data_IF_704319575910
#
_entry.id   IF_704319575910
#
_cell.length_a   1.000
_cell.length_b   1.000
_cell.length_c   1.000
_cell.angle_alpha   90.00
_cell.angle_beta   90.00
_cell.angle_gamma   90.00
#
_symmetry.space_group_name_H-M   'P 1'
#
loop_
_entity.id
_entity.type
_entity.pdbx_description
1 polymer ?
#
# COMPACT_ATOMS: atom_id res chain seq x y z
N UNK A 1 -3.35 28.47 9.81
CA UNK A 1 -3.81 27.45 8.88
C UNK A 1 -4.41 26.46 9.80
N UNK A 2 -5.70 25.79 9.73
CA UNK A 2 -5.93 24.51 9.87
C UNK A 2 -5.83 23.02 8.84
N UNK A 3 -4.80 21.99 9.10
CA UNK A 3 -4.87 21.17 8.39
C UNK A 3 -5.33 20.22 8.68
N UNK A 4 -6.25 19.57 7.66
CA UNK A 4 -7.28 18.29 7.65
C UNK A 4 -6.52 16.71 6.62
N UNK A 5 -5.61 16.08 7.52
CA UNK A 5 -4.85 14.83 7.12
C UNK A 5 -5.55 13.79 6.76
N UNK A 6 -5.13 12.85 6.18
CA UNK A 6 -5.69 11.70 5.55
C UNK A 6 -6.50 10.92 7.18
N UNK A 7 -7.62 10.42 6.97
CA UNK A 7 -8.06 9.84 8.80
C UNK A 7 -8.06 8.20 7.97
N UNK A 8 -8.24 7.65 6.58
CA UNK A 8 -8.29 6.24 6.57
C UNK A 8 -8.22 6.10 5.34
N UNK A 9 -7.60 4.94 4.52
CA UNK A 9 -7.06 4.53 3.50
C UNK A 9 -7.81 3.12 3.45
N UNK A 10 -8.53 3.41 1.82
CA UNK A 10 -9.76 2.05 1.52
C UNK A 10 -9.70 2.09 0.12
N UNK A 11 -8.47 1.28 -0.34
CA UNK A 11 -8.25 1.18 -1.46
C UNK A 11 -10.02 0.36 -2.48
N UNK A 12 -9.97 1.03 -3.30
CA UNK A 12 -11.43 -0.41 -4.27
C UNK A 12 -10.57 -1.17 -4.65
N UNK A 13 -11.11 -2.50 -5.30
CA UNK A 13 -11.08 -3.45 -5.67
C UNK A 13 -12.32 -3.96 -6.56
N UNK A 14 -11.56 -4.17 -7.95
CA UNK A 14 -12.57 -4.16 -9.11
C UNK A 14 -12.81 -5.96 -9.43
N UNK A 15 -13.61 -6.31 -8.60
CA UNK A 15 -13.83 -8.12 -8.95
C UNK A 15 -14.80 -8.08 -10.01
N UNK A 16 -14.62 -9.38 -10.94
CA UNK A 16 -15.21 -10.09 -11.60
C UNK A 16 -15.41 -11.17 -11.15
N UNK A 17 -16.96 -11.84 -11.79
CA UNK A 17 -16.90 -13.12 -11.95
C UNK A 17 -16.31 -13.80 -13.01
N UNK A 18 -16.92 -15.66 -12.62
CA UNK A 18 -15.90 -15.91 -13.98
C UNK A 18 -16.77 -15.67 -15.54
N UNK A 19 -16.09 -15.33 -16.69
CA UNK A 19 -16.15 -15.34 -18.05
C UNK A 19 -15.50 -16.56 -18.63
N UNK A 20 -16.16 -17.72 -18.90
CA UNK A 20 -15.48 -19.20 -19.39
C UNK A 20 -15.69 -18.77 -20.87
N UNK A 21 -16.30 -18.03 -21.39
CA UNK A 21 -16.16 -17.76 -22.98
C UNK A 21 -15.25 -17.03 -23.26
N UNK A 22 -14.68 -15.78 -22.56
CA UNK A 22 -13.82 -14.78 -22.63
C UNK A 22 -12.68 -15.33 -22.29
N UNK A 23 -12.76 -16.56 -21.80
CA UNK A 23 -11.50 -17.16 -20.80
C UNK A 23 -11.18 -16.40 -19.66
N UNK A 24 -11.83 -15.61 -19.05
CA UNK A 24 -11.13 -14.22 -18.43
C UNK A 24 -11.59 -15.51 -16.75
N UNK A 25 -10.64 -15.70 -15.75
CA UNK A 25 -10.83 -16.30 -14.60
C UNK A 25 -11.32 -15.12 -13.47
N UNK A 26 -11.97 -16.15 -12.39
CA UNK A 26 -12.90 -15.13 -11.53
C UNK A 26 -11.85 -14.37 -10.98
N UNK A 27 -11.94 -13.18 -9.99
CA UNK A 27 -11.23 -12.35 -9.23
C UNK A 27 -12.51 -11.88 -7.88
N UNK A 28 -13.60 -12.32 -8.01
CA UNK A 28 -14.39 -11.86 -6.92
C UNK A 28 -14.68 -12.42 -5.80
N UNK A 29 -13.16 -12.55 -5.23
CA UNK A 29 -12.96 -13.83 -3.57
C UNK A 29 -13.85 -12.73 -2.67
N UNK A 30 -13.49 -11.30 -2.30
CA UNK A 30 -13.59 -10.58 -1.39
C UNK A 30 -15.14 -10.43 -1.18
N UNK A 31 -15.51 -10.72 0.20
CA UNK A 31 -16.69 -9.58 0.58
C UNK A 31 -16.94 -8.08 0.39
N UNK A 32 -17.79 -7.67 1.39
CA UNK A 32 -17.94 -6.25 0.62
C UNK A 32 -16.69 -5.20 1.22
N UNK A 33 -16.46 -5.47 2.56
CA UNK A 33 -15.50 -5.05 3.27
C UNK A 33 -14.10 -5.73 3.49
N UNK A 34 -13.18 -6.04 3.21
CA UNK A 34 -11.81 -6.71 3.99
C UNK A 34 -10.89 -5.84 4.92
N UNK A 35 -10.44 -6.32 5.95
CA UNK A 35 -9.10 -5.85 5.99
C UNK A 35 -7.79 -6.62 5.86
N UNK A 36 -6.53 -6.32 5.58
CA UNK A 36 -5.49 -6.81 5.36
C UNK A 36 -4.12 -6.42 5.97
N UNK A 37 -3.54 -7.19 6.80
CA UNK A 37 -2.28 -6.51 7.35
C UNK A 37 -1.32 -6.44 6.65
N UNK A 38 -0.76 -5.36 6.99
CA UNK A 38 0.14 -4.69 5.74
C UNK A 38 1.15 -5.92 4.59
N UNK A 39 1.62 -7.24 5.55
CA UNK A 39 2.23 -8.10 4.29
C UNK A 39 1.38 -7.94 3.10
N UNK A 40 0.27 -8.59 3.84
CA UNK A 40 -1.28 -9.11 2.61
C UNK A 40 -1.86 -7.70 2.24
N UNK A 41 -2.11 -7.26 2.42
CA UNK A 41 -2.21 -5.74 1.54
C UNK A 41 -0.93 -5.34 0.60
N UNK A 42 0.23 -5.42 0.69
CA UNK A 42 1.64 -4.95 -0.31
C UNK A 42 1.11 -5.86 -1.24
N UNK A 43 1.12 -7.30 -1.30
CA UNK A 43 1.60 -8.37 -1.79
C UNK A 43 -0.07 -7.75 -2.80
N UNK A 44 -1.23 -7.32 -2.71
CA UNK A 44 -1.80 -6.65 -3.29
C UNK A 44 -1.71 -5.69 -3.88
N UNK A 45 -0.88 -4.36 -3.55
CA UNK A 45 -0.67 -3.67 -4.19
C UNK A 45 0.44 -3.69 -4.70
N UNK A 46 1.59 -4.61 -4.96
CA UNK A 46 2.48 -4.90 -5.79
C UNK A 46 1.63 -5.52 -6.95
N UNK A 47 0.83 -6.49 -6.99
CA UNK A 47 0.47 -6.83 -8.26
C UNK A 47 -0.77 -5.99 -8.80
N UNK A 48 -1.65 -5.10 -8.34
CA UNK A 48 -2.36 -4.55 -8.52
C UNK A 48 -3.22 -5.25 -9.92
N UNK A 49 -4.23 -6.10 -8.98
CA UNK A 49 -5.03 -7.48 -10.28
C UNK A 49 -6.05 -6.43 -10.69
N UNK A 50 -6.03 -7.21 -12.35
CA UNK A 50 -7.28 -6.81 -12.80
C UNK A 50 -8.03 -8.04 -13.91
N UNK A 51 -9.10 -8.19 -13.91
CA UNK A 51 -9.39 -8.94 -14.35
C UNK A 51 -9.82 -8.56 -15.87
N UNK A 52 -9.33 -7.17 -16.57
CA UNK A 52 -8.90 -6.27 -17.89
C UNK A 52 -8.04 -6.71 -18.05
N UNK A 53 -7.86 -7.56 -19.76
CA UNK A 53 -6.75 -8.02 -19.92
C UNK A 53 -5.82 -8.99 -19.14
N UNK A 54 -6.29 -9.75 -19.52
CA UNK A 54 -5.68 -11.28 -18.61
C UNK A 54 -4.31 -11.72 -19.64
N UNK A 55 -3.20 -12.06 -18.15
CA UNK A 55 -1.92 -12.49 -18.84
C UNK A 55 -2.45 -13.66 -19.24
N UNK A 56 -1.33 -14.37 -20.32
CA UNK A 56 -1.29 -16.31 -20.47
C UNK A 56 -1.37 -17.02 -19.62
N UNK A 57 -1.23 -16.44 -18.53
CA UNK A 57 -1.09 -17.54 -17.28
C UNK A 57 -2.01 -16.71 -15.72
N UNK A 58 -2.66 -15.96 -15.36
CA UNK A 58 -3.83 -15.61 -14.62
C UNK A 58 -4.19 -13.80 -15.32
N UNK A 59 -5.02 -13.86 -13.83
CA UNK A 59 -5.20 -12.44 -14.02
C UNK A 59 -4.31 -11.56 -14.55
N UNK A 60 -4.76 -9.75 -15.25
CA UNK A 60 -3.77 -8.77 -15.45
C UNK A 60 -3.16 -8.29 -14.38
N UNK A 61 -2.37 -7.17 -14.67
CA UNK A 61 -1.68 -6.32 -13.52
C UNK A 61 -1.26 -5.15 -14.25
N UNK A 62 -1.97 -3.77 -13.46
CA UNK A 62 -1.77 -2.78 -13.58
C UNK A 62 -0.50 -2.59 -13.28
N UNK A 63 0.73 -3.10 -12.97
CA UNK A 63 1.44 -3.09 -11.57
C UNK A 63 1.55 -2.15 -10.87
N UNK A 64 2.83 -2.09 -9.57
CA UNK A 64 2.53 -1.81 -8.45
C UNK A 64 1.72 -0.13 -8.60
N UNK A 65 0.71 -0.69 -7.66
CA UNK A 65 0.38 1.00 -7.18
C UNK A 65 -0.45 1.21 -8.22
N UNK A 66 -0.90 0.53 -8.76
CA UNK A 66 -1.73 0.77 -10.14
C UNK A 66 -0.99 1.96 -11.34
N UNK A 67 0.40 2.08 -10.86
CA UNK A 67 1.38 2.83 -11.80
C UNK A 67 2.29 2.31 -12.77
N UNK A 68 2.10 1.23 -13.58
CA UNK A 68 3.13 0.54 -14.23
C UNK A 68 2.87 0.93 -15.16
N UNK A 69 2.03 2.04 -16.39
CA UNK A 69 2.26 2.94 -17.21
C UNK A 69 3.22 4.26 -17.17
N UNK A 70 2.47 4.35 -15.90
CA UNK A 70 3.04 6.26 -15.68
C UNK A 70 4.44 6.14 -14.43
N UNK A 71 4.98 4.94 -14.70
CA UNK A 71 6.61 4.98 -13.84
C UNK A 71 7.71 4.46 -14.79
N UNK A 72 8.44 5.70 -15.11
CA UNK A 72 9.97 5.44 -15.08
C UNK A 72 11.07 4.56 -14.76
N UNK A 73 10.89 4.35 -13.35
CA UNK A 73 11.63 4.19 -12.43
C UNK A 73 11.57 2.99 -12.06
N UNK A 74 12.28 2.11 -11.57
CA UNK A 74 11.73 0.85 -10.69
C UNK A 74 10.85 1.13 -9.64
N UNK A 75 9.74 0.22 -9.72
CA UNK A 75 8.53 0.59 -9.17
C UNK A 75 8.86 0.02 -7.72
N UNK A 76 9.68 -1.20 -7.19
CA UNK A 76 10.29 -0.65 -5.76
C UNK A 76 10.58 0.51 -4.74
N UNK A 77 11.17 1.74 -5.59
CA UNK A 77 11.49 2.73 -5.06
C UNK A 77 9.94 3.24 -4.61
N UNK A 78 8.73 3.25 -5.28
CA UNK A 78 7.61 3.59 -4.65
C UNK A 78 7.09 2.58 -4.21
N UNK A 79 7.61 1.43 -3.62
CA UNK A 79 7.13 0.34 -3.06
C UNK A 79 7.36 0.79 -1.44
N UNK A 80 8.45 1.03 -1.54
CA UNK A 80 9.64 1.36 -0.46
C UNK A 80 8.70 2.53 0.11
N UNK A 81 8.80 3.59 -0.16
CA UNK A 81 8.08 4.85 -0.05
C UNK A 81 6.39 4.37 0.78
N UNK A 82 5.83 3.96 -0.22
CA UNK A 82 4.44 3.47 0.29
C UNK A 82 4.36 2.44 1.49
N UNK A 83 5.55 2.07 1.70
CA UNK A 83 5.12 0.52 2.71
C UNK A 83 5.94 1.67 3.64
N UNK A 84 6.53 2.43 3.90
CA UNK A 84 6.99 3.12 4.91
C UNK A 84 5.86 3.88 5.50
N UNK A 85 5.22 4.69 4.29
CA UNK A 85 3.95 6.24 4.54
C UNK A 85 3.03 5.10 5.76
N UNK A 86 2.70 3.76 5.20
CA UNK A 86 1.80 2.89 5.85
C UNK A 86 2.16 2.77 7.20
N UNK A 87 3.57 2.14 7.90
CA UNK A 87 4.26 2.06 8.78
C UNK A 87 4.21 2.89 9.48
N UNK A 88 4.84 4.47 9.30
CA UNK A 88 5.20 5.50 9.96
C UNK A 88 3.57 6.06 10.13
N UNK A 89 2.89 6.14 9.70
CA UNK A 89 1.96 6.37 9.92
C UNK A 89 0.55 5.84 10.89
N UNK A 90 1.03 4.42 10.72
CA UNK A 90 -0.17 3.45 11.54
C UNK A 90 -1.09 3.26 10.64
N UNK A 91 -1.61 3.74 9.39
CA UNK A 91 -2.59 3.29 8.77
C UNK A 91 -2.69 1.99 8.19
N UNK A 92 -4.42 1.53 8.58
CA UNK A 92 -4.67 0.34 8.12
C UNK A 92 -5.18 -0.03 6.92
N UNK A 93 -5.15 -1.59 5.96
CA UNK A 93 -5.30 -1.17 5.20
C UNK A 93 -6.68 -1.68 4.92
N UNK A 94 -7.70 -1.75 4.78
CA UNK A 94 -8.83 -1.69 4.39
C UNK A 94 -9.22 -1.56 2.72
N UNK A 95 -9.77 -3.31 2.35
CA UNK A 95 -10.54 -2.55 1.24
C UNK A 95 -11.86 -2.97 0.69
N UNK A 96 -12.33 -2.63 -0.38
CA UNK A 96 -13.70 -2.55 -0.55
C UNK A 96 -14.12 -2.96 -1.90
N UNK A 97 -15.16 -3.65 -2.11
CA UNK A 97 -15.85 -4.46 -3.23
C UNK A 97 -16.38 -3.52 -3.92
N UNK A 98 -16.07 -3.29 -5.08
CA UNK A 98 -16.40 -2.78 -6.76
C UNK A 98 -16.71 -4.11 -8.00
N UNK A 99 -17.53 -4.06 -8.40
CA UNK A 99 -18.22 -4.74 -9.72
C UNK A 99 -18.95 -5.94 -9.08
N UNK A 100 -18.14 -6.80 -8.70
CA UNK A 100 -19.28 -7.72 -7.94
C UNK A 100 -18.20 -8.63 -6.19
N UNK A 101 -19.40 -8.88 -6.11
CA UNK A 101 -19.19 -10.31 -4.51
C UNK A 101 -19.48 -11.71 -5.04
N UNK A 102 -18.49 -12.58 -5.27
CA UNK A 102 -18.88 -13.40 -5.45
C UNK A 102 -19.28 -13.46 -7.19
N UNK A 103 -19.48 -14.87 -7.91
CA UNK A 103 -20.00 -14.94 -9.21
C UNK A 103 -21.23 -14.52 -8.94
N UNK A 104 -22.37 -14.38 -8.33
CA UNK A 104 -23.90 -14.48 -8.53
C UNK A 104 -24.38 -12.62 -8.19
N UNK A 105 -23.48 -11.61 -7.05
CA UNK A 105 -24.12 -10.53 -7.19
C UNK A 105 -23.14 -9.56 -7.52
N UNK A 106 -23.82 -8.91 -8.46
CA UNK A 106 -23.09 -7.48 -8.80
C UNK A 106 -23.62 -6.15 -8.18
N UNK A 107 -22.77 -5.47 -8.10
CA UNK A 107 -22.54 -4.38 -6.74
C UNK A 107 -22.52 -3.03 -7.27
N UNK A 108 -21.67 -3.23 -8.56
CA UNK A 108 -20.82 -1.96 -9.22
C UNK A 108 -20.52 -0.89 -8.53
N UNK A 109 -20.63 0.23 -8.30
CA UNK A 109 -20.26 0.82 -7.21
C UNK A 109 -21.14 1.00 -6.10
N UNK A 110 -21.89 0.39 -5.55
CA UNK A 110 -22.96 0.91 -4.30
C UNK A 110 -22.09 0.51 -3.35
N UNK A 111 -20.91 -0.47 -2.70
CA UNK A 111 -20.65 -0.32 -1.60
C UNK A 111 -19.53 0.78 -1.58
N UNK A 112 -18.67 0.71 -2.42
CA UNK A 112 -17.63 2.47 -2.74
C UNK A 112 -18.12 3.81 -2.71
N UNK A 113 -19.73 3.98 -2.74
CA UNK A 113 -20.20 5.20 -1.82
C UNK A 113 -20.54 4.70 -0.95
N UNK A 114 -20.68 3.96 -0.37
CA UNK A 114 -21.71 3.60 1.23
C UNK A 114 -20.71 3.66 2.06
N UNK A 115 -18.87 3.19 1.93
CA UNK A 115 -17.95 2.86 2.51
C UNK A 115 -17.64 4.19 3.41
N UNK A 116 -17.57 5.26 2.75
CA UNK A 116 -17.50 7.02 3.54
C UNK A 116 -18.81 7.34 4.61
N UNK A 117 -19.74 6.98 3.87
CA UNK A 117 -20.76 7.40 5.09
C UNK A 117 -20.65 6.48 6.43
N UNK A 118 -20.57 4.77 6.22
CA UNK A 118 -20.05 4.27 7.38
C UNK A 118 -19.15 4.83 8.02
N UNK A 119 -17.95 4.65 7.37
CA UNK A 119 -16.69 5.17 7.79
C UNK A 119 -16.47 6.47 8.87
N UNK A 120 -17.28 7.47 8.21
CA UNK A 120 -17.13 8.67 8.64
C UNK A 120 -17.64 9.23 10.17
N UNK A 121 -19.44 8.11 10.66
CA UNK A 121 -19.47 7.66 11.67
C UNK A 121 -19.29 6.84 12.53
N UNK A 122 -18.23 6.19 12.35
CA UNK A 122 -17.24 5.59 13.02
C UNK A 122 -16.40 6.27 13.92
N UNK A 123 -16.41 6.08 15.58
CA UNK A 123 -14.96 6.71 16.25
C UNK A 123 -14.15 6.36 16.07
N UNK A 124 -12.65 7.13 16.03
CA UNK A 124 -11.42 6.42 15.57
C UNK A 124 -10.55 5.46 15.80
N UNK A 125 -11.39 4.50 17.61
CA UNK A 125 -10.87 3.86 18.25
C UNK A 125 -11.76 2.61 17.66
N UNK A 126 -12.86 2.60 16.87
CA UNK A 126 -13.74 1.88 16.96
C UNK A 126 -12.90 1.36 15.33
N UNK A 127 -12.48 2.09 14.70
CA UNK A 127 -11.63 1.60 13.15
C UNK A 127 -10.86 0.91 13.46
N UNK A 128 -9.87 0.51 14.40
CA UNK A 128 -8.94 -0.14 14.81
C UNK A 128 -9.15 -1.76 14.79
N UNK A 129 -8.02 -2.34 13.81
CA UNK A 129 -8.37 -4.10 13.61
C UNK A 129 -7.86 -5.02 14.51
N UNK A 130 -7.21 -4.39 15.87
CA UNK A 130 -7.39 -5.40 16.93
C UNK A 130 -8.38 -4.91 17.75
N UNK A 131 -8.83 -4.45 17.51
CA UNK A 131 -10.19 -3.79 18.66
C UNK A 131 -11.80 -4.43 18.07
N UNK A 132 -11.92 -4.34 16.79
CA UNK A 132 -12.93 -5.12 15.24
C UNK A 132 -12.17 -6.62 15.45
N UNK A 133 -11.33 -7.04 15.26
CA UNK A 133 -11.33 -8.09 15.97
C UNK A 133 -11.42 -8.67 17.04
N UNK A 134 -11.07 -8.28 18.32
CA UNK A 134 -11.39 -8.75 19.38
C UNK A 134 -12.99 -8.50 19.59
N UNK A 135 -13.54 -7.70 19.12
CA UNK A 135 -15.55 -7.74 19.08
C UNK A 135 -16.18 -8.27 18.02
N UNK A 136 -15.21 -9.28 17.56
CA UNK A 136 -15.98 -10.25 16.29
C UNK A 136 -16.45 -9.60 15.18
N UNK A 137 -15.94 -8.21 14.59
CA UNK A 137 -16.50 -7.70 13.94
C UNK A 137 -15.85 -7.87 12.82
N UNK A 138 -14.46 -8.63 12.76
CA UNK A 138 -13.47 -9.19 11.98
C UNK A 138 -13.63 -10.73 11.83
N UNK A 139 -13.35 -11.20 10.81
CA UNK A 139 -13.01 -12.64 10.83
C UNK A 139 -12.13 -12.89 10.47
N UNK A 140 -11.07 -13.96 10.73
CA UNK A 140 -9.95 -13.93 9.58
C UNK A 140 -10.72 -15.02 8.02
N UNK A 141 -10.14 -15.22 7.33
CA UNK A 141 -9.93 -15.55 6.17
C UNK A 141 -8.65 -16.55 6.41
N UNK A 142 -9.01 -17.90 6.47
CA UNK A 142 -8.30 -19.11 6.65
C UNK A 142 -7.24 -19.52 5.75
N UNK A 143 -6.49 -20.45 5.37
CA UNK A 143 -5.95 -21.70 4.82
C UNK A 143 -6.81 -22.92 4.70
N UNK A 144 -6.92 -23.63 3.36
CA UNK A 144 -7.68 -24.84 3.86
C UNK A 144 -6.96 -25.54 2.20
N UNK A 145 -7.29 -27.10 2.55
CA UNK A 145 -6.89 -28.08 1.33
C UNK A 145 -8.41 -28.53 1.34
N UNK A 146 -8.16 -28.25 -0.52
CA UNK A 146 -9.29 -28.84 -1.72
C UNK A 146 -8.73 -29.38 -2.25
N UNK A 147 -9.21 -31.12 -2.57
CA UNK A 147 -8.61 -32.13 -3.03
C UNK A 147 -7.34 -32.32 -3.05
N UNK A 148 -6.49 -32.08 -2.00
CA UNK A 148 -5.19 -32.30 -1.30
C UNK A 148 -4.82 -31.29 -1.72
N UNK A 149 -5.13 -30.30 -2.08
CA UNK A 149 -4.37 -28.94 -2.47
C UNK A 149 -4.50 -28.22 -1.61
N UNK A 150 -3.62 -26.91 -1.09
CA UNK A 150 -3.50 -26.20 -0.19
C UNK A 150 -4.05 -24.97 -0.65
N UNK A 151 -5.43 -24.02 -1.00
CA UNK A 151 -5.82 -22.92 -1.13
C UNK A 151 -5.39 -21.78 -0.29
N UNK A 152 -4.68 -20.73 -0.30
CA UNK A 152 -3.87 -19.59 0.13
C UNK A 152 -4.83 -18.91 0.87
N UNK A 153 -6.38 -18.94 0.90
CA UNK A 153 -7.27 -17.92 1.31
C UNK A 153 -6.79 -16.62 2.30
N UNK A 154 -6.23 -17.40 3.19
CA UNK A 154 -5.08 -16.51 4.08
C UNK A 154 -4.52 -14.81 3.53
N UNK A 155 -4.34 -15.01 2.16
CA UNK A 155 -4.06 -13.68 1.53
C UNK A 155 -5.11 -12.51 1.88
N UNK A 156 -6.24 -13.26 1.76
CA UNK A 156 -7.19 -12.31 1.66
C UNK A 156 -7.56 -11.44 3.27
N UNK A 157 -6.70 -11.78 4.03
CA UNK A 157 -6.97 -11.07 5.19
C UNK A 157 -7.92 -11.70 6.40
N UNK A 158 -8.30 -10.59 6.49
CA UNK A 158 -9.88 -10.45 7.55
C UNK A 158 -10.99 -9.63 6.23
N UNK A 159 -12.42 -10.16 7.06
CA UNK A 159 -13.67 -9.69 6.52
C UNK A 159 -14.70 -9.16 7.41
N UNK A 160 -15.63 -8.35 7.31
CA UNK A 160 -16.88 -8.10 8.25
C UNK A 160 -17.53 -9.06 7.95
N UNK A 161 -17.80 -8.83 9.93
CA UNK A 161 -19.08 -10.01 9.84
C UNK A 161 -20.56 -9.30 9.71
N UNK A 162 -21.81 -10.49 10.23
CA UNK A 162 -22.64 -9.94 10.21
C UNK A 162 -23.06 -8.70 11.81
N UNK A 163 -22.04 -9.45 12.89
CA UNK A 163 -22.09 -8.11 13.82
C UNK A 163 -21.43 -6.70 13.61
N UNK A 164 -20.29 -6.73 12.06
CA UNK A 164 -19.98 -5.60 11.81
C UNK A 164 -21.09 -4.58 11.00
N UNK A 165 -21.64 -5.31 10.40
CA UNK A 165 -22.88 -4.48 9.46
C UNK A 165 -24.41 -4.10 10.39
N UNK A 166 -24.76 -5.35 11.92
CA UNK A 166 -25.26 -4.40 12.62
C UNK A 166 -25.03 -3.57 13.29
N UNK A 167 -23.98 -2.97 13.77
CA UNK A 167 -23.09 -2.45 14.68
C UNK A 167 -22.90 -0.95 13.71
N UNK A 168 -22.34 -1.03 12.63
CA UNK A 168 -21.67 0.31 11.86
C UNK A 168 -22.83 0.67 10.63
N UNK A 169 -23.24 -0.42 9.93
CA UNK A 169 -24.34 -0.28 8.95
C UNK A 169 -25.99 0.39 8.99
N UNK A 170 -25.94 0.25 11.18
CA UNK A 170 -26.78 0.26 11.59
C UNK A 170 -26.85 2.15 11.88
N UNK A 171 -25.83 2.66 11.85
CA UNK A 171 -25.79 4.22 11.71
C UNK A 171 -26.34 4.75 10.67
N UNK A 172 -26.45 4.11 9.44
CA UNK A 172 -26.91 4.92 7.83
C UNK A 172 -28.44 4.14 7.99
N UNK A 173 -28.98 3.03 7.92
CA UNK A 173 -29.79 1.66 7.37
C UNK A 173 -30.66 1.73 8.50
N UNK A 174 -31.83 1.62 8.62
CA UNK A 174 -32.82 1.46 9.60
C UNK A 174 -32.83 -0.13 9.83
N UNK A 175 -32.61 -1.02 9.08
CA UNK A 175 -32.48 -2.62 9.27
C UNK A 175 -31.23 -3.34 8.37
N UNK A 176 -30.32 -2.94 9.40
CA UNK A 176 -28.35 -3.01 8.91
C UNK A 176 -28.70 -4.78 8.59
N UNK A 177 -29.55 -5.49 9.23
CA UNK A 177 -29.43 -7.16 8.55
C UNK A 177 -29.81 -7.60 7.04
N UNK A 178 -30.71 -6.21 7.01
CA UNK A 178 -30.68 -7.09 5.06
C UNK A 178 -29.72 -6.48 3.97
N UNK A 179 -28.59 -5.61 4.49
CA UNK A 179 -27.68 -5.09 3.67
C UNK A 179 -27.05 -6.01 2.94
N UNK A 180 -26.34 -6.92 3.85
CA UNK A 180 -25.65 -8.17 2.90
C UNK A 180 -26.20 -9.20 3.72
N UNK A 181 -26.45 -10.21 2.52
CA UNK A 181 -26.71 -11.45 2.49
C UNK A 181 -25.20 -12.20 3.19
N UNK A 182 -26.14 -13.46 3.76
CA UNK A 182 -24.50 -14.54 3.98
C UNK A 182 -23.92 -15.08 3.18
N UNK A 183 -24.53 -14.91 1.56
CA UNK A 183 -23.63 -15.26 0.55
C UNK A 183 -22.59 -13.69 0.02
N UNK A 184 -22.76 -12.67 0.16
CA UNK A 184 -22.00 -11.29 0.19
C UNK A 184 -21.16 -11.63 1.39
N UNK A 185 -21.46 -11.90 2.38
CA UNK A 185 -20.53 -11.69 3.31
C UNK A 185 -19.44 -12.90 3.43
N UNK A 186 -19.77 -13.92 3.05
CA UNK A 186 -19.06 -15.38 2.29
C UNK A 186 -19.47 -15.65 0.91
N UNK A 187 -18.35 -14.82 0.30
CA UNK A 187 -18.73 -15.46 -1.05
C UNK A 187 -18.03 -16.83 -1.84
N UNK A 188 -17.59 -17.65 -0.84
CA UNK A 188 -17.52 -19.05 -0.92
C UNK A 188 -18.52 -19.80 -0.97
N UNK A 189 -19.64 -19.43 -0.69
CA UNK A 189 -20.72 -20.11 -0.29
C UNK A 189 -21.85 -19.75 -1.58
N UNK A 190 -20.85 -18.86 -2.36
CA UNK A 190 -21.90 -18.98 -4.05
C UNK A 190 -21.12 -20.14 -4.82
N UNK A 191 -20.15 -20.82 -4.39
CA UNK A 191 -19.62 -21.65 -5.55
C UNK A 191 -17.93 -21.76 -5.18
N UNK A 192 -17.74 -22.99 -4.45
CA UNK A 192 -16.98 -23.29 -3.79
C UNK A 192 -14.95 -23.35 -5.09
N UNK A 193 -15.90 -23.71 -6.14
CA UNK A 193 -14.94 -24.15 -7.58
C UNK A 193 -14.05 -22.79 -7.65
N UNK A 194 -14.88 -21.66 -8.06
CA UNK A 194 -14.87 -20.18 -8.43
C UNK A 194 -14.01 -19.77 -7.55
N UNK A 195 -14.22 -19.72 -6.41
CA UNK A 195 -13.59 -19.02 -5.51
C UNK A 195 -12.50 -19.47 -4.98
N UNK A 196 -12.04 -21.63 -5.29
CA UNK A 196 -11.08 -21.36 -4.98
C UNK A 196 -10.05 -20.79 -6.07
N UNK A 197 -10.73 -20.99 -7.40
CA UNK A 197 -9.66 -20.48 -8.80
C UNK A 197 -9.14 -19.23 -8.91
N UNK A 198 -10.29 -18.64 -8.09
CA UNK A 198 -10.14 -16.86 -7.69
C UNK A 198 -8.82 -16.64 -7.16
N UNK A 199 -8.92 -17.42 -5.60
CA UNK A 199 -7.66 -17.48 -4.87
C UNK A 199 -6.16 -17.78 -5.09
N UNK A 200 -5.92 -18.93 -6.17
CA UNK A 200 -4.89 -19.25 -7.14
C UNK A 200 -4.76 -18.45 -8.31
N UNK A 201 -5.89 -17.97 -8.57
CA UNK A 201 -5.37 -17.03 -9.72
C UNK A 201 -4.51 -15.33 -9.31
N UNK A 202 -5.04 -15.36 -7.58
CA UNK A 202 -4.49 -14.04 -7.22
C UNK A 202 -3.31 -14.41 -6.63
N UNK A 203 -2.51 -15.75 -6.11
CA UNK A 203 -1.41 -16.02 -5.72
C UNK A 203 -0.66 -16.44 -6.95
N UNK A 204 -1.14 -16.97 -8.10
CA UNK A 204 -0.24 -17.16 -9.42
C UNK A 204 0.08 -15.77 -9.89
N UNK A 205 -0.69 -14.89 -9.55
CA UNK A 205 -0.40 -13.49 -10.15
C UNK A 205 0.62 -12.86 -9.48
N UNK A 206 0.81 -13.13 -7.90
CA UNK A 206 1.23 -12.30 -7.01
C UNK A 206 2.63 -12.53 -7.11
N UNK A 207 3.14 -13.96 -7.44
CA UNK A 207 4.07 -15.07 -7.49
C UNK A 207 4.82 -14.30 -8.97
N UNK A 208 4.02 -14.29 -9.92
CA UNK A 208 4.57 -13.62 -11.57
C UNK A 208 4.94 -12.39 -11.55
N UNK A 209 4.35 -11.24 -10.40
CA UNK A 209 4.56 -10.33 -10.61
C UNK A 209 6.29 -10.16 -9.42
N UNK A 210 6.11 -10.77 -8.79
CA UNK A 210 7.14 -10.74 -7.63
C UNK A 210 8.05 -11.20 -8.00
N UNK A 211 8.20 -12.27 -9.45
CA UNK A 211 9.41 -12.34 -10.07
C UNK A 211 10.26 -11.50 -11.00
N UNK A 212 9.69 -10.55 -11.65
CA UNK A 212 9.95 -9.52 -12.24
C UNK A 212 11.03 -8.96 -11.66
N UNK A 213 10.74 -8.41 -9.77
CA UNK A 213 11.81 -7.88 -9.93
C UNK A 213 13.22 -8.56 -9.16
N UNK A 214 13.36 -10.10 -8.97
CA UNK A 214 14.65 -10.64 -9.58
C UNK A 214 15.23 -10.70 -11.04
N UNK A 215 14.50 -10.92 -11.79
CA UNK A 215 14.96 -10.99 -13.81
C UNK A 215 15.40 -9.81 -13.24
N UNK A 216 15.53 -8.19 -13.00
CA UNK A 216 15.29 -7.12 -13.32
C UNK A 216 17.07 -6.67 -12.18
N UNK A 217 17.03 -7.34 -11.17
CA UNK A 217 17.95 -7.07 -10.02
C UNK A 217 17.16 -6.23 -9.03
N UNK A 218 16.22 -5.59 -9.39
CA UNK A 218 15.87 -4.21 -8.33
C UNK A 218 15.33 -4.83 -6.78
N UNK A 219 14.66 -5.98 -6.90
CA UNK A 219 15.04 -6.54 -5.30
C UNK A 219 15.81 -6.47 -4.99
N UNK A 220 17.21 -5.61 -4.70
CA UNK A 220 18.32 -5.22 -3.98
C UNK A 220 18.16 -4.13 -3.52
N UNK A 221 17.41 -3.11 -4.30
CA UNK A 221 16.55 -2.06 -4.05
C UNK A 221 15.69 -1.95 -2.70
N UNK A 222 15.18 -3.11 -2.53
CA UNK A 222 13.91 -2.83 -1.76
C UNK A 222 14.05 -3.03 -0.28
N UNK A 223 13.36 -2.34 0.76
CA UNK A 223 13.77 -2.46 2.30
C UNK A 223 13.14 -3.54 2.50
N UNK A 224 14.10 -4.03 4.02
CA UNK A 224 14.09 -5.65 4.30
C UNK A 224 12.44 -6.24 4.59
N UNK A 225 11.69 -5.59 4.82
CA UNK A 225 10.27 -5.79 4.75
C UNK A 225 9.76 -6.04 3.42
N UNK A 226 9.96 -5.18 2.33
CA UNK A 226 9.52 -5.66 1.38
C UNK A 226 9.97 -6.65 0.70
N UNK A 227 11.50 -6.78 0.84
CA UNK A 227 12.45 -7.91 0.10
C UNK A 227 12.07 -8.94 0.72
N UNK A 228 11.56 -9.23 1.84
CA UNK A 228 11.21 -10.59 2.46
C UNK A 228 9.54 -10.69 1.91
N UNK A 229 8.85 -9.57 1.55
CA UNK A 229 7.59 -9.94 0.91
C UNK A 229 7.50 -10.80 -0.46
N UNK A 230 8.35 -10.26 -0.97
CA UNK A 230 8.91 -10.23 -2.35
C UNK A 230 9.02 -12.10 -2.79
N UNK A 231 9.97 -12.35 -1.78
CA UNK A 231 10.56 -13.64 -1.76
C UNK A 231 9.42 -14.76 -1.32
N UNK A 232 8.08 -14.09 -0.23
CA UNK A 232 7.12 -14.94 0.05
C UNK A 232 6.00 -14.87 -1.43
N UNK A 233 5.97 -14.04 -1.88
CA UNK A 233 5.34 -13.57 -3.04
C UNK A 233 5.58 -14.90 -4.07
N UNK A 234 7.06 -15.05 -4.26
CA UNK A 234 7.75 -15.42 -5.57
C UNK A 234 7.92 -17.39 -5.13
N UNK A 235 8.45 -16.89 -4.00
CA UNK A 235 9.18 -18.60 -3.82
C UNK A 235 8.42 -19.59 -2.55
N UNK A 236 7.22 -18.71 -1.74
CA UNK A 236 6.34 -19.03 -0.78
C UNK A 236 6.75 -18.90 0.57
N UNK A 237 8.48 -18.34 0.41
CA UNK A 237 8.81 -18.10 1.67
C UNK A 237 9.90 -17.87 1.91
N UNK A 238 10.70 -16.80 3.22
CA UNK A 238 11.56 -15.71 3.31
C UNK A 238 12.29 -16.55 4.62
N UNK A 239 13.67 -17.20 3.90
CA UNK A 239 14.34 -17.46 4.64
C UNK A 239 13.58 -19.50 5.48
N UNK A 240 12.83 -19.72 4.71
CA UNK A 240 12.40 -21.19 5.32
C UNK A 240 10.91 -20.93 6.09
N UNK A 241 10.72 -19.20 6.18
CA UNK A 241 9.11 -18.73 7.14
C UNK A 241 7.93 -18.55 6.34
N UNK A 242 6.87 -18.95 6.68
CA UNK A 242 5.72 -18.43 5.96
C UNK A 242 5.23 -16.71 6.35
N UNK A 243 4.45 -16.13 5.56
CA UNK A 243 4.18 -14.99 5.97
C UNK A 243 3.15 -14.71 7.48
N UNK A 244 3.11 -16.25 8.00
CA UNK A 244 2.27 -15.74 9.46
C UNK A 244 3.30 -16.22 10.24
N UNK A 245 4.55 -16.28 10.30
CA UNK A 245 5.60 -16.44 11.30
C UNK A 245 5.64 -15.41 11.53
N UNK A 246 6.00 -14.74 13.14
CA UNK A 246 6.18 -13.78 13.76
C UNK A 246 7.57 -13.36 13.54
N UNK A 247 8.84 -13.91 13.11
CA UNK A 247 9.93 -12.91 12.67
C UNK A 247 9.89 -12.68 11.19
N UNK A 248 8.89 -12.89 10.39
CA UNK A 248 8.62 -12.20 9.06
C UNK A 248 7.61 -10.82 9.62
N UNK A 249 6.50 -11.06 10.70
CA UNK A 249 5.27 -10.98 10.88
C UNK A 249 6.13 -9.20 11.85
N UNK A 250 7.11 -9.38 12.53
CA UNK A 250 7.93 -8.06 13.18
C UNK A 250 8.69 -7.19 11.90
N UNK A 251 8.83 -7.83 10.99
CA UNK A 251 9.84 -6.95 9.94
C UNK A 251 8.79 -5.71 9.56
N UNK A 252 7.59 -5.96 10.14
CA UNK A 252 6.80 -4.44 9.74
C UNK A 252 6.28 -4.03 10.88
N UNK A 253 6.95 -4.08 11.85
CA UNK A 253 6.88 -3.36 13.37
C UNK A 253 7.24 -2.16 13.39
N UNK A 254 6.32 -0.84 13.14
CA UNK A 254 6.82 0.63 13.07
C UNK A 254 8.38 0.79 14.16
N UNK A 255 7.85 0.56 15.14
CA UNK A 255 8.70 0.87 16.17
C UNK A 255 10.51 0.42 15.83
N UNK A 256 10.53 -0.94 15.52
CA UNK A 256 11.54 -1.58 14.87
C UNK A 256 12.57 -1.11 13.92
N UNK A 257 10.97 -0.21 12.89
CA UNK A 257 11.05 0.49 11.48
C UNK A 257 12.04 1.77 11.89
N UNK A 258 11.91 2.49 12.96
CA UNK A 258 12.05 3.95 13.48
C UNK A 258 13.33 3.44 14.39
N UNK A 259 13.73 2.49 14.16
CA UNK A 259 15.21 2.09 15.38
C UNK A 259 16.15 1.60 13.96
N UNK A 260 15.72 1.24 12.76
CA UNK A 260 16.35 0.32 12.09
C UNK A 260 17.81 1.15 10.89
N UNK A 261 18.63 0.74 11.03
CA UNK A 261 19.82 1.18 10.35
C UNK A 261 19.52 1.86 8.90
N UNK A 262 18.48 0.77 7.88
CA UNK A 262 18.14 1.10 6.72
C UNK A 262 16.97 2.26 6.92
N UNK A 263 16.16 2.77 8.21
CA UNK A 263 15.42 3.65 7.82
C UNK A 263 16.54 4.99 8.05
N UNK A 264 17.13 4.66 9.13
CA UNK A 264 18.15 5.92 9.13
C UNK A 264 19.23 6.52 7.96
N UNK A 265 19.64 5.08 7.39
CA UNK A 265 20.33 5.45 5.98
C UNK A 265 19.46 6.21 4.93
N UNK A 266 18.15 6.16 4.60
CA UNK A 266 17.01 6.76 3.67
C UNK A 266 17.11 8.33 4.67
N UNK A 267 17.25 8.54 5.55
CA UNK A 267 17.24 10.02 6.24
C UNK A 267 18.09 10.30 5.67
N UNK A 268 19.70 9.84 6.14
CA UNK A 268 20.72 10.16 5.72
C UNK A 268 21.02 10.46 4.42
N UNK A 269 20.62 9.06 3.14
CA UNK A 269 20.26 9.92 1.90
C UNK A 269 19.10 10.85 1.77
N UNK A 270 18.17 11.36 1.99
CA UNK A 270 17.24 12.68 2.49
C UNK A 270 18.52 14.14 2.46
N UNK A 271 19.37 13.61 3.86
CA UNK A 271 20.00 14.98 3.67
C UNK A 271 20.73 15.06 2.75
N UNK A 272 21.79 14.63 2.34
CA UNK A 272 22.98 13.96 1.55
C UNK A 272 21.83 14.97 -0.05
N UNK A 273 20.79 14.93 -0.61
CA UNK A 273 20.23 15.28 -1.87
C UNK A 273 19.63 16.21 -0.91
N UNK A 274 19.59 16.90 -0.01
CA UNK A 274 19.46 18.28 0.26
C UNK A 274 20.34 19.15 0.58
N UNK A 275 21.53 18.65 0.77
CA UNK A 275 22.83 19.42 0.75
C UNK A 275 23.13 19.86 -0.51
N UNK A 276 23.12 18.91 -1.68
CA UNK A 276 23.32 19.08 -2.88
C UNK A 276 22.69 19.97 -3.29
N UNK A 277 21.03 19.76 -3.40
CA UNK A 277 20.17 20.49 -3.89
C UNK A 277 20.83 22.08 -3.76
N UNK A 278 20.85 22.72 -2.53
CA UNK A 278 20.73 24.25 -1.64
C UNK A 278 22.72 23.94 -2.56
N UNK A 279 23.79 23.24 -2.54
CA UNK A 279 25.03 23.63 -3.45
C UNK A 279 24.54 24.04 -4.48
N UNK A 280 23.96 23.48 -5.38
CA UNK A 280 23.33 23.44 -6.57
C UNK A 280 22.65 25.14 -6.32
N UNK A 281 21.61 25.50 -5.51
CA UNK A 281 21.29 26.75 -6.20
C UNK A 281 22.04 27.96 -5.63
N UNK A 282 23.28 27.33 -4.61
CA UNK A 282 24.25 28.38 -4.29
C UNK A 282 25.21 28.92 -5.47
N UNK A 283 25.64 28.03 -5.83
CA UNK A 283 26.17 28.32 -7.63
C UNK A 283 25.43 28.81 -8.45
N UNK A 284 24.42 28.36 -9.08
CA UNK A 284 23.31 29.09 -9.45
C UNK A 284 22.96 30.61 -9.13
N UNK A 285 22.90 30.79 -8.05
CA UNK A 285 22.61 32.46 -7.87
C UNK A 285 23.80 32.97 -7.70
N UNK A 286 25.37 32.35 -7.33
CA UNK A 286 25.97 33.62 -7.61
C UNK A 286 26.67 33.24 -9.15
N UNK A 287 26.16 32.58 -9.61
CA UNK A 287 26.42 32.60 -11.35
C UNK A 287 25.45 33.57 -11.85
N UNK A 288 24.68 33.83 -11.30
CA UNK A 288 23.49 34.64 -11.84
C UNK A 288 24.05 36.02 -11.72
N UNK A 289 24.25 36.41 -10.40
CA UNK A 289 24.49 37.40 -10.01
C UNK A 289 26.09 38.23 -10.97
N UNK A 290 27.28 37.44 -11.70
CA UNK A 290 27.70 37.86 -12.15
C UNK A 290 27.73 38.09 -13.52
N UNK A 291 25.92 38.05 -13.77
CA UNK A 291 25.93 38.61 -15.33
C UNK A 291 25.35 39.99 -15.21
N UNK A 292 26.70 40.74 -15.78
CA UNK A 292 26.14 42.43 -15.59
C UNK A 292 25.24 42.74 -16.40
N UNK A 293 24.56 41.72 -17.00
CA UNK A 293 23.84 42.86 -17.88
C UNK A 293 22.11 42.28 -17.58
N UNK A 294 22.01 41.80 -16.64
CA UNK A 294 21.03 41.12 -15.59
C UNK A 294 20.88 41.91 -14.16
N UNK A 295 21.33 42.98 -14.17
CA UNK A 295 21.66 43.43 -12.60
C UNK A 295 20.58 44.04 -12.35
N UNK A 296 19.71 44.92 -13.26
CA UNK A 296 18.04 45.07 -12.62
C UNK A 296 17.40 44.18 -12.01
N UNK A 297 17.19 43.11 -12.57
CA UNK A 297 16.81 42.21 -12.54
C UNK A 297 16.77 41.38 -11.24
N UNK A 298 18.21 41.11 -10.86
CA UNK A 298 18.53 40.36 -9.49
C UNK A 298 18.33 41.67 -8.04
N UNK A 299 18.33 42.66 -8.83
CA UNK A 299 18.09 43.38 -7.30
C UNK A 299 16.32 43.47 -7.27
N UNK A 300 15.77 43.64 -8.40
CA UNK A 300 14.30 43.53 -8.38
C UNK A 300 13.84 42.06 -7.98
N UNK A 301 14.44 41.17 -8.15
CA UNK A 301 14.23 39.43 -7.49
C UNK A 301 15.09 39.35 -6.22
N UNK A 302 15.59 40.37 -5.87
CA UNK A 302 16.04 40.29 -4.37
C UNK A 302 17.47 38.88 -4.49
N UNK A 303 17.74 38.84 -5.47
CA UNK A 303 18.82 37.62 -5.54
C UNK A 303 19.97 37.36 -4.51
N UNK A 304 20.30 38.54 -4.38
CA UNK A 304 21.32 38.65 -3.22
C UNK A 304 21.05 37.99 -1.62
N UNK A 305 19.86 38.44 -1.29
CA UNK A 305 18.86 38.41 -0.30
C UNK A 305 18.51 36.88 -0.04
N UNK A 306 18.27 36.05 -1.22
CA UNK A 306 18.54 34.61 -1.46
C UNK A 306 19.33 33.98 -1.52
N UNK A 307 20.55 34.33 -2.22
CA UNK A 307 21.94 33.72 -1.77
C UNK A 307 22.35 33.25 -0.38
N UNK A 308 21.85 34.64 0.39
CA UNK A 308 22.04 34.93 1.94
C UNK A 308 21.09 33.27 2.50
N UNK A 309 19.92 33.97 2.39
CA UNK A 309 19.03 32.92 3.07
C UNK A 309 19.58 31.25 2.57
N UNK A 310 20.15 31.27 1.38
CA UNK A 310 20.01 29.92 0.76
C UNK A 310 21.49 29.06 1.61
N UNK A 311 22.53 30.11 1.36
CA UNK A 311 23.47 29.74 2.41
C UNK A 311 23.67 29.56 3.62
N UNK A 312 23.04 30.21 4.30
CA UNK A 312 21.98 30.19 6.09
C UNK A 312 21.75 28.81 5.85
N UNK A 313 20.55 28.24 5.19
CA UNK A 313 20.12 26.82 5.20
C UNK A 313 21.29 25.41 4.87
N UNK A 314 22.23 25.86 4.23
CA UNK A 314 22.85 25.00 3.29
C UNK A 314 23.89 24.81 5.07
N UNK A 315 24.51 26.05 5.84
CA UNK A 315 25.38 26.11 6.53
C UNK A 315 24.47 25.08 7.66
N UNK A 316 23.41 25.96 7.96
CA UNK A 316 23.02 24.81 9.32
C UNK A 316 22.73 23.19 9.27
N UNK A 317 22.48 22.79 7.94
CA UNK A 317 22.50 21.33 7.50
C UNK A 317 24.21 20.89 7.45
N UNK A 318 25.16 21.67 7.84
CA UNK A 318 26.40 21.22 7.66
C UNK A 318 26.81 20.75 9.12
N UNK A 319 26.71 22.52 10.10
CA UNK A 319 27.06 22.08 11.51
C UNK A 319 26.29 21.10 12.46
N UNK A 320 24.87 21.45 12.40
CA UNK A 320 24.29 19.87 12.95
C UNK A 320 23.41 19.30 12.04
N UNK A 321 23.90 18.02 11.40
CA UNK A 321 23.23 17.29 10.53
C UNK A 321 22.03 16.12 11.48
N UNK A 322 22.47 15.80 12.54
CA UNK A 322 22.18 14.67 13.64
C UNK A 322 20.48 15.69 13.75
N UNK A 323 20.89 16.85 14.15
CA UNK A 323 19.50 17.88 14.52
C UNK A 323 18.40 17.60 13.10
N UNK A 324 18.89 17.87 12.67
CA UNK A 324 18.24 17.90 10.97
C UNK A 324 17.90 16.26 10.65
N UNK A 325 18.50 15.34 10.97
CA UNK A 325 17.74 13.83 11.08
C UNK A 325 17.01 13.52 11.90
N UNK A 326 16.99 14.38 13.49
CA UNK A 326 16.00 13.98 14.01
C UNK A 326 14.51 14.66 13.73
N UNK A 327 14.75 16.45 13.36
CA UNK A 327 13.98 16.57 12.71
C UNK A 327 12.68 16.25 11.23
N UNK A 328 13.48 15.71 10.86
CA UNK A 328 12.74 14.46 9.49
C UNK A 328 12.68 13.04 10.14
N UNK A 329 12.73 12.73 11.26
CA UNK A 329 12.27 11.30 11.53
C UNK A 329 11.38 11.23 11.37
N UNK A 330 10.16 10.00 11.15
CA UNK A 330 9.07 10.15 10.79
C UNK A 330 8.14 10.29 9.46
N UNK A 331 9.37 10.66 8.63
CA UNK A 331 9.08 10.84 6.91
C UNK A 331 9.57 9.86 6.45
N UNK A 332 9.60 10.06 5.20
CA UNK A 332 9.60 8.83 4.38
C UNK A 332 11.43 8.45 3.64
N UNK A 333 11.91 10.04 3.99
CA UNK A 333 13.10 9.63 3.39
C UNK A 333 14.06 9.92 2.23
N UNK A 334 14.59 9.50 1.62
CA UNK A 334 14.85 9.34 0.22
C UNK A 334 15.56 7.71 -0.17
N UNK A 335 15.80 7.05 -1.35
CA UNK A 335 16.03 5.70 -1.66
C UNK A 335 17.27 5.97 -1.81
N UNK A 336 18.41 5.19 -0.51
CA UNK A 336 19.94 5.20 -0.31
C UNK A 336 20.27 4.62 -2.01
N UNK A 337 21.64 5.45 -2.51
CA UNK A 337 22.34 5.13 -3.80
C UNK A 337 21.25 5.20 -5.26
N UNK A 338 20.53 6.29 -5.14
CA UNK A 338 20.15 7.19 -6.05
C UNK A 338 20.88 8.70 -6.19
#
# INVERSE_FOLDING_TARGET
PVLNPVHAVLPGRRNNPPDREAGIRPLAVYGPIHYQALPELFMDFIASLTGRSPSTTGAGSEGALTKGPFNALPPVIDLNAALLSYLLSGYEGFSTAAGYIGPKYRVDHDISLLVPEVWSRMFLDERKPEWLISKGYLEAVEDFEHEGRLVRASRLGYRITESFVQRFFGRVFNDPATVFTPEMLRPELQGLEDYIDGVNNIVETQERVARQYFEDGTIDLAIPPLRALLHLMAEGHWEGKAVSDPAVRVLFDRELVLKSDWYRARLEAKLAIKKDCLSMHVASLESFLEKKNYASEAERMQVSERLETTREKLRVLEEDPEAYLFSIRGTLGAQPGL
#
